data_IF_698974415531
#
_entry.id   IF_698974415531
#
_cell.length_a   1.000
_cell.length_b   1.000
_cell.length_c   1.000
_cell.angle_alpha   90.00
_cell.angle_beta   90.00
_cell.angle_gamma   90.00
#
_symmetry.space_group_name_H-M   'P 1'
#
loop_
_entity.id
_entity.type
_entity.pdbx_description
1 polymer ?
#
# COMPACT_ATOMS: atom_id res chain seq x y z
N UNK A 1 19.21 -9.75 -5.58
CA UNK A 1 17.52 -9.54 -5.54
C UNK A 1 17.63 -10.48 -6.95
N UNK A 2 16.79 -11.68 -7.19
CA UNK A 2 16.71 -12.33 -8.08
C UNK A 2 14.86 -11.61 -8.92
N UNK A 3 15.21 -11.87 -10.08
CA UNK A 3 13.87 -11.00 -10.86
C UNK A 3 13.57 -11.94 -12.33
N UNK A 4 12.31 -12.18 -12.45
CA UNK A 4 12.12 -12.88 -13.51
C UNK A 4 10.54 -12.14 -14.35
N UNK A 5 11.12 -11.69 -15.26
CA UNK A 5 9.67 -11.05 -16.27
C UNK A 5 9.26 -12.34 -17.21
N UNK A 6 8.09 -12.02 -16.90
CA UNK A 6 7.08 -12.85 -17.86
C UNK A 6 5.74 -11.75 -18.32
N UNK A 7 5.51 -12.36 -19.42
CA UNK A 7 4.07 -12.08 -20.31
C UNK A 7 2.75 -12.60 -19.30
N UNK A 8 1.51 -11.79 -18.77
CA UNK A 8 0.89 -12.66 -19.33
C UNK A 8 0.22 -13.61 -20.85
N UNK A 9 -0.85 -14.53 -19.71
CA UNK A 9 -1.03 -15.75 -20.52
C UNK A 9 0.12 -16.16 -21.52
N UNK A 10 1.36 -16.27 -21.13
CA UNK A 10 2.32 -16.64 -21.43
C UNK A 10 2.64 -18.13 -21.34
N UNK A 11 3.55 -18.81 -21.76
CA UNK A 11 3.77 -20.66 -21.29
C UNK A 11 5.48 -20.31 -20.89
N UNK A 12 5.92 -20.55 -20.12
CA UNK A 12 7.07 -20.79 -19.53
C UNK A 12 8.13 -22.06 -19.40
N UNK A 13 9.01 -22.55 -19.40
CA UNK A 13 9.51 -23.70 -19.21
C UNK A 13 10.10 -23.64 -17.80
N UNK A 14 9.38 -24.79 -17.19
CA UNK A 14 9.95 -24.65 -15.28
C UNK A 14 11.15 -24.02 -14.85
N UNK A 15 12.38 -24.57 -15.66
CA UNK A 15 13.44 -24.40 -15.64
C UNK A 15 13.82 -22.89 -15.67
N UNK A 16 13.18 -21.91 -16.81
CA UNK A 16 13.01 -20.24 -16.11
C UNK A 16 13.09 -19.97 -14.52
N UNK A 17 12.03 -20.73 -14.44
CA UNK A 17 11.46 -20.03 -12.74
C UNK A 17 12.60 -20.84 -11.55
N UNK A 18 14.02 -21.42 -11.63
CA UNK A 18 14.79 -22.43 -11.12
C UNK A 18 15.32 -20.91 -9.93
N UNK A 19 15.49 -20.16 -10.52
CA UNK A 19 16.05 -18.78 -9.57
C UNK A 19 15.16 -17.82 -8.26
N UNK A 20 13.73 -18.10 -8.85
CA UNK A 20 12.46 -17.57 -8.17
C UNK A 20 11.44 -18.58 -7.26
N UNK A 21 12.24 -20.20 -7.04
CA UNK A 21 11.44 -21.21 -6.57
C UNK A 21 10.63 -21.46 -5.34
N UNK A 22 11.29 -20.33 -4.62
CA UNK A 22 10.47 -20.36 -3.25
C UNK A 22 8.92 -19.56 -3.21
N UNK A 23 8.83 -18.07 -4.49
CA UNK A 23 7.73 -17.21 -4.71
C UNK A 23 7.29 -18.48 -5.53
N UNK A 24 7.88 -19.18 -6.64
CA UNK A 24 6.66 -19.63 -7.71
C UNK A 24 6.11 -21.18 -6.78
N UNK A 25 7.09 -22.13 -6.11
CA UNK A 25 6.01 -23.18 -4.90
C UNK A 25 5.04 -22.27 -3.98
N UNK A 26 4.97 -20.94 -3.69
CA UNK A 26 3.90 -19.65 -2.89
C UNK A 26 2.85 -19.81 -3.87
N UNK A 27 2.62 -19.32 -4.82
CA UNK A 27 1.66 -18.85 -6.00
C UNK A 27 1.59 -20.41 -7.15
N UNK A 28 1.87 -21.23 -7.24
CA UNK A 28 1.73 -21.92 -8.24
C UNK A 28 0.49 -22.98 -7.90
N UNK A 29 -0.34 -23.08 -9.01
CA UNK A 29 -1.65 -24.22 -8.74
C UNK A 29 -2.26 -23.55 -7.51
N UNK A 30 -2.79 -22.77 -7.34
CA UNK A 30 -3.38 -21.61 -6.10
C UNK A 30 -4.23 -20.71 -6.69
N UNK A 31 -5.63 -20.87 -6.69
CA UNK A 31 -6.81 -19.41 -6.49
C UNK A 31 -6.07 -18.35 -5.95
N UNK A 32 -6.15 -17.60 -6.64
CA UNK A 32 -6.19 -15.78 -6.23
C UNK A 32 -6.92 -15.96 -4.88
N UNK A 33 -8.35 -16.99 -4.15
CA UNK A 33 -9.10 -16.32 -3.31
C UNK A 33 -7.94 -17.59 -2.18
N UNK A 34 -7.26 -18.77 -2.32
CA UNK A 34 -6.90 -18.91 -1.44
C UNK A 34 -5.08 -18.47 -1.14
N UNK A 35 -4.75 -17.48 -2.14
CA UNK A 35 -3.86 -17.13 -2.10
C UNK A 35 -3.89 -15.78 -0.59
N UNK A 36 -5.00 -15.23 -0.60
CA UNK A 36 -5.59 -14.37 -0.14
C UNK A 36 -5.88 -14.93 1.45
N UNK A 37 -6.25 -16.17 1.63
CA UNK A 37 -6.72 -17.08 3.03
C UNK A 37 -5.48 -17.05 3.41
N UNK A 38 -4.53 -17.64 2.25
CA UNK A 38 -2.93 -17.93 2.94
C UNK A 38 -2.13 -16.25 3.39
N UNK A 39 -3.22 -15.16 3.05
CA UNK A 39 -2.02 -13.95 3.39
C UNK A 39 -1.02 -13.69 2.59
N UNK A 40 -0.70 -14.49 1.41
CA UNK A 40 0.29 -14.05 0.11
C UNK A 40 0.20 -12.87 -0.10
N UNK A 41 -1.26 -12.13 -0.18
CA UNK A 41 -1.45 -10.80 -0.70
C UNK A 41 -2.94 -10.89 -0.31
N UNK A 42 -3.17 -9.27 -0.18
CA UNK A 42 -4.84 -8.46 0.46
C UNK A 42 -5.35 -7.65 -0.98
N UNK A 43 -6.42 -8.42 -1.49
CA UNK A 43 -7.34 -8.23 -2.34
C UNK A 43 -7.59 -6.56 -1.73
N UNK A 44 -7.60 -5.72 -2.91
CA UNK A 44 -8.26 -4.44 -2.78
C UNK A 44 -9.60 -4.43 -2.49
N UNK A 45 -10.56 -3.66 -1.65
CA UNK A 45 -11.77 -3.32 -1.59
C UNK A 45 -12.54 -3.52 -2.21
N UNK A 46 -12.33 -2.70 -3.54
CA UNK A 46 -13.01 -2.61 -4.74
C UNK A 46 -13.00 -4.33 -5.37
N UNK A 47 -11.70 -5.28 -5.63
CA UNK A 47 -12.35 -6.13 -5.82
C UNK A 47 -12.79 -7.42 -5.25
N UNK A 48 -12.89 -6.53 -3.80
CA UNK A 48 -13.15 -8.06 -2.46
C UNK A 48 -14.55 -7.74 -2.63
N UNK A 49 -15.50 -6.65 -2.91
CA UNK A 49 -16.85 -6.02 -2.80
C UNK A 49 -17.49 -6.83 -4.02
N UNK A 50 -16.92 -6.55 -5.05
CA UNK A 50 -17.02 -7.27 -6.30
C UNK A 50 -18.28 -8.71 -6.18
N UNK A 51 -18.75 -8.97 -6.98
CA UNK A 51 -19.63 -10.51 -7.14
C UNK A 51 -19.29 -10.86 -8.60
N UNK A 52 -17.83 -10.54 -8.70
CA UNK A 52 -17.59 -11.04 -10.16
C UNK A 52 -16.09 -12.26 -9.90
N UNK A 53 -17.15 -13.23 -9.42
CA UNK A 53 -16.47 -14.89 -9.02
C UNK A 53 -15.49 -15.45 -10.12
N UNK A 54 -15.03 -14.85 -11.21
CA UNK A 54 -14.23 -15.30 -11.97
C UNK A 54 -12.73 -15.08 -11.60
N UNK A 55 -12.55 -14.04 -10.93
CA UNK A 55 -11.64 -13.41 -10.70
C UNK A 55 -10.79 -14.11 -9.58
N UNK A 56 -11.70 -14.40 -8.35
CA UNK A 56 -10.89 -14.89 -7.44
C UNK A 56 -10.40 -16.96 -7.66
N UNK A 57 -11.46 -17.31 -8.48
CA UNK A 57 -11.06 -18.45 -9.34
C UNK A 57 -9.45 -18.49 -9.66
N UNK A 58 -9.45 -17.64 -10.55
CA UNK A 58 -8.06 -17.02 -11.52
C UNK A 58 -6.43 -17.90 -10.14
N UNK A 59 -5.74 -18.71 -11.22
CA UNK A 59 -4.31 -18.83 -10.94
C UNK A 59 -3.56 -18.18 -10.91
N UNK A 60 -2.53 -17.51 -10.52
CA UNK A 60 -1.09 -17.03 -11.33
C UNK A 60 -0.80 -17.86 -12.03
N UNK A 61 0.12 -18.85 -11.64
CA UNK A 61 0.58 -19.77 -12.05
C UNK A 61 0.37 -20.99 -12.28
N UNK A 62 -0.10 -21.67 -13.31
CA UNK A 62 -0.79 -23.26 -13.54
C UNK A 62 0.42 -23.86 -14.10
N UNK A 63 0.37 -24.99 -13.57
CA UNK A 63 1.42 -26.01 -14.04
C UNK A 63 0.86 -26.91 -15.11
N UNK A 64 1.69 -27.07 -16.09
CA UNK A 64 1.22 -28.19 -17.54
C UNK A 64 2.38 -28.80 -17.30
N UNK A 65 2.60 -29.76 -17.15
CA UNK A 65 3.49 -30.80 -17.71
C UNK A 65 4.90 -29.99 -17.40
N UNK A 66 5.78 -29.44 -17.91
CA UNK A 66 7.05 -29.28 -17.94
C UNK A 66 7.28 -27.31 -18.05
N UNK A 67 5.94 -27.17 -17.91
CA UNK A 67 5.86 -25.72 -18.09
C UNK A 67 5.03 -25.40 -16.80
N UNK A 68 5.28 -23.51 -16.92
CA UNK A 68 4.55 -22.65 -16.18
C UNK A 68 3.45 -21.91 -17.01
N UNK A 69 2.28 -21.88 -17.23
CA UNK A 69 1.26 -21.26 -17.72
C UNK A 69 0.86 -19.80 -16.81
N UNK A 70 0.97 -18.43 -17.67
CA UNK A 70 0.15 -17.58 -17.05
C UNK A 70 -0.98 -17.88 -17.18
N UNK A 71 -1.75 -16.66 -16.62
CA UNK A 71 -3.46 -16.60 -16.55
C UNK A 71 -3.36 -14.90 -16.65
N UNK A 72 -4.57 -14.43 -17.35
CA UNK A 72 -4.86 -12.93 -17.43
C UNK A 72 -4.54 -12.06 -15.96
N UNK A 73 -3.72 -12.19 -15.57
CA UNK A 73 -3.08 -11.56 -14.37
C UNK A 73 -1.56 -10.74 -14.55
N UNK A 74 -1.85 -9.01 -14.51
CA UNK A 74 -0.88 -8.44 -14.45
C UNK A 74 -0.67 -8.33 -13.06
N UNK A 75 0.50 -7.84 -13.05
CA UNK A 75 0.82 -7.56 -11.56
C UNK A 75 2.81 -7.41 -10.91
N UNK A 76 3.01 -7.43 -9.77
CA UNK A 76 4.32 -7.43 -9.12
C UNK A 76 3.95 -8.35 -7.94
N UNK A 77 5.01 -9.43 -7.85
CA UNK A 77 5.14 -10.57 -6.80
C UNK A 77 6.25 -10.41 -6.17
N UNK A 78 6.50 -10.48 -4.66
CA UNK A 78 7.61 -10.63 -4.02
C UNK A 78 8.13 -11.43 -2.83
N UNK A 79 8.79 -12.13 -2.76
CA UNK A 79 8.89 -13.11 -1.33
C UNK A 79 10.46 -13.16 -0.74
N UNK A 80 11.07 -13.05 0.53
CA UNK A 80 12.01 -12.38 0.18
C UNK A 80 12.76 -11.52 -0.52
N UNK A 81 14.19 -12.39 -1.06
CA UNK A 81 14.82 -11.35 -2.29
C UNK A 81 14.71 -11.46 -3.86
N UNK A 82 13.37 -12.95 -3.81
CA UNK A 82 12.68 -13.39 -5.42
C UNK A 82 11.86 -12.06 -5.43
N UNK A 83 11.71 -11.63 -6.90
CA UNK A 83 10.91 -10.78 -7.18
C UNK A 83 9.95 -11.88 -8.78
N UNK A 84 8.67 -11.70 -9.04
CA UNK A 84 8.42 -11.58 -10.00
C UNK A 84 7.37 -10.58 -11.09
N UNK A 85 7.70 -10.28 -12.23
CA UNK A 85 6.99 -9.46 -12.69
C UNK A 85 6.05 -9.88 -13.99
N UNK A 86 4.49 -9.55 -14.22
CA UNK A 86 4.01 -10.30 -14.96
C UNK A 86 3.23 -9.04 -15.84
N UNK A 87 3.83 -8.71 -16.99
CA UNK A 87 3.87 -7.53 -17.74
C UNK A 87 2.40 -8.00 -18.73
N UNK A 88 2.35 -7.03 -19.25
CA UNK A 88 1.00 -7.19 -20.24
C UNK A 88 1.79 -7.67 -21.54
N UNK A 89 0.75 -8.73 -22.38
CA UNK A 89 1.06 -9.29 -23.76
C UNK A 89 0.90 -8.19 -24.92
N UNK A 90 0.58 -7.55 -24.37
CA UNK A 90 0.16 -5.73 -25.30
C UNK A 90 1.34 -4.54 -24.83
N UNK A 91 2.05 -5.38 -24.21
CA UNK A 91 3.25 -4.08 -23.93
C UNK A 91 4.48 -4.40 -24.81
N UNK A 92 4.38 -3.20 -25.59
CA UNK A 92 5.60 -2.59 -26.36
C UNK A 92 7.27 -2.67 -25.86
N UNK A 93 7.91 -2.04 -26.54
CA UNK A 93 8.96 -2.10 -26.58
C UNK A 93 9.39 -1.22 -25.39
N UNK A 94 9.08 -1.58 -23.59
CA UNK A 94 9.44 -1.05 -22.67
C UNK A 94 8.15 0.05 -22.50
N UNK A 95 7.60 0.42 -23.24
CA UNK A 95 6.77 1.43 -22.21
C UNK A 95 5.04 0.19 -22.16
N UNK A 96 4.71 0.18 -20.95
CA UNK A 96 3.00 -0.57 -20.52
C UNK A 96 1.88 0.68 -20.31
N UNK A 97 1.84 1.11 -21.91
CA UNK A 97 0.77 2.17 -21.90
C UNK A 97 -0.43 1.28 -21.43
N UNK A 98 -0.69 0.38 -22.30
CA UNK A 98 -2.24 -0.55 -21.45
C UNK A 98 -2.49 -1.24 -20.07
N UNK A 99 -1.34 -1.12 -19.25
CA UNK A 99 -1.20 -1.02 -17.71
C UNK A 99 -1.84 0.13 -17.17
N UNK A 100 -1.63 1.88 -17.57
CA UNK A 100 -1.48 2.88 -17.81
C UNK A 100 -3.17 2.71 -17.48
N UNK A 101 -3.80 2.81 -19.13
CA UNK A 101 -5.07 2.92 -19.44
C UNK A 101 -5.74 2.13 -18.81
N UNK A 102 -5.32 0.73 -18.06
CA UNK A 102 -6.31 -0.27 -17.15
C UNK A 102 -6.68 0.83 -15.78
N UNK A 103 -4.93 0.97 -15.24
CA UNK A 103 -5.37 1.75 -14.02
C UNK A 103 -6.75 2.95 -14.22
N UNK A 104 -6.15 4.09 -15.27
CA UNK A 104 -6.95 5.43 -15.42
C UNK A 104 -8.27 4.83 -15.12
N UNK A 105 -8.68 3.56 -16.25
CA UNK A 105 -10.31 3.30 -16.51
C UNK A 105 -10.80 2.35 -14.87
N UNK A 106 -9.51 1.94 -14.24
CA UNK A 106 -10.24 1.11 -13.14
C UNK A 106 -10.24 2.17 -11.62
N UNK A 107 -9.59 2.76 -11.93
CA UNK A 107 -9.76 4.21 -10.64
C UNK A 107 -10.37 5.67 -10.75
N UNK A 108 -11.00 5.64 -12.04
CA UNK A 108 -11.49 7.12 -12.43
C UNK A 108 -10.85 8.01 -12.15
N UNK A 109 -10.09 8.33 -12.38
CA UNK A 109 -8.53 9.37 -12.14
C UNK A 109 -8.32 9.29 -13.63
N UNK A 110 -8.95 10.90 -14.06
CA UNK A 110 -8.16 11.72 -15.17
C UNK A 110 -7.23 12.38 -14.94
N UNK A 111 -5.39 12.07 -16.06
CA UNK A 111 -4.68 12.15 -16.27
C UNK A 111 -3.57 12.08 -15.22
N UNK A 112 -3.16 10.60 -15.01
CA UNK A 112 -2.09 10.79 -13.88
C UNK A 112 -1.08 10.96 -15.00
N UNK A 113 0.14 11.77 -14.30
CA UNK A 113 1.41 12.16 -14.16
C UNK A 113 2.16 10.98 -15.39
N UNK A 114 2.88 11.42 -16.72
CA UNK A 114 3.15 10.44 -17.40
C UNK A 114 4.24 9.55 -16.25
N UNK A 115 4.23 8.33 -16.54
CA UNK A 115 5.49 7.05 -16.30
C UNK A 115 6.40 7.50 -17.01
N UNK A 116 6.58 7.84 -17.69
CA UNK A 116 7.64 8.39 -18.19
C UNK A 116 9.28 8.78 -18.10
N UNK A 117 9.03 8.68 -16.52
CA UNK A 117 10.38 9.39 -16.05
C UNK A 117 11.09 8.34 -15.74
N UNK A 118 12.41 7.69 -16.60
CA UNK A 118 13.78 7.10 -16.55
C UNK A 118 14.28 6.52 -14.95
N UNK A 119 13.03 5.51 -14.85
CA UNK A 119 12.89 4.97 -13.40
C UNK A 119 13.17 3.67 -13.67
N UNK A 120 14.66 3.15 -12.73
CA UNK A 120 15.05 2.10 -12.72
C UNK A 120 13.69 0.85 -12.23
N UNK A 121 13.87 -0.62 -13.30
CA UNK A 121 13.05 -1.56 -12.53
C UNK A 121 12.31 -1.60 -11.43
N UNK A 122 13.15 -1.50 -10.10
CA UNK A 122 13.11 -1.69 -8.74
C UNK A 122 12.02 -0.20 -8.47
N UNK A 123 11.61 0.49 -8.99
CA UNK A 123 11.04 1.85 -8.84
C UNK A 123 9.90 1.67 -9.03
N UNK A 124 9.08 0.81 -9.94
CA UNK A 124 8.22 0.84 -10.71
C UNK A 124 6.85 0.58 -9.65
N UNK A 125 6.92 -0.34 -8.70
CA UNK A 125 6.14 -0.96 -7.50
C UNK A 125 6.29 0.23 -6.33
N UNK A 126 7.11 0.91 -6.68
CA UNK A 126 6.98 2.31 -5.24
C UNK A 126 5.94 3.35 -6.03
N UNK A 127 5.94 3.80 -7.58
CA UNK A 127 5.78 4.87 -8.19
C UNK A 127 4.00 4.21 -8.41
N UNK A 128 4.02 3.04 -8.20
CA UNK A 128 2.67 2.13 -8.40
C UNK A 128 2.10 2.62 -7.10
N UNK A 129 2.75 2.10 -5.69
CA UNK A 129 2.20 2.76 -4.74
C UNK A 129 2.04 4.41 -4.35
N UNK A 130 2.83 5.11 -4.85
CA UNK A 130 2.77 6.54 -4.84
C UNK A 130 1.73 6.60 -5.95
N UNK A 131 1.27 6.29 -6.75
CA UNK A 131 0.30 6.41 -7.72
C UNK A 131 -1.04 6.34 -7.13
N UNK A 132 -1.11 4.81 -6.06
CA UNK A 132 -2.31 4.04 -5.53
C UNK A 132 -2.67 5.61 -3.86
N UNK A 133 -1.69 5.71 -3.52
CA UNK A 133 -1.78 6.55 -2.04
C UNK A 133 -2.95 7.84 -2.44
N UNK A 134 -3.04 8.76 -3.41
CA UNK A 134 -3.83 9.44 -2.93
C UNK A 134 -5.43 8.99 -3.18
N UNK A 135 -5.34 8.25 -3.86
CA UNK A 135 -7.26 7.66 -4.14
C UNK A 135 -7.71 6.91 -2.42
N UNK A 136 -6.13 6.32 -2.19
CA UNK A 136 -6.34 6.02 -0.62
C UNK A 136 -7.11 6.76 0.57
N UNK A 137 -6.07 7.70 0.22
CA UNK A 137 -6.13 9.50 1.02
C UNK A 137 -7.15 9.48 1.22
N UNK A 138 -8.09 9.80 0.14
CA UNK A 138 -9.35 10.70 -0.80
C UNK A 138 -10.46 9.70 0.19
N UNK A 139 -10.27 8.61 -0.12
CA UNK A 139 -11.63 7.59 0.57
C UNK A 139 -10.98 7.37 1.79
N UNK A 140 -9.92 7.34 2.57
CA UNK A 140 -9.85 7.79 3.93
C UNK A 140 -10.49 8.85 4.61
N UNK A 141 -10.52 10.02 3.67
CA UNK A 141 -10.51 11.68 4.03
C UNK A 141 -12.35 11.95 4.13
N UNK A 142 -12.95 10.92 2.98
CA UNK A 142 -15.12 10.62 3.01
C UNK A 142 -15.10 11.04 4.52
N UNK A 143 -14.60 10.04 5.36
CA UNK A 143 -15.44 9.70 6.78
C UNK A 143 -14.50 11.30 7.39
N UNK A 144 -14.12 12.24 7.56
CA UNK A 144 -13.60 13.19 7.91
C UNK A 144 -12.27 12.94 8.49
N UNK A 145 -12.06 14.04 9.04
CA UNK A 145 -9.96 14.17 9.38
C UNK A 145 -10.07 13.03 10.37
N UNK A 146 -8.98 12.52 10.47
CA UNK A 146 -8.46 11.74 11.98
C UNK A 146 -8.22 12.75 12.67
N UNK A 147 -8.64 12.42 14.04
CA UNK A 147 -8.59 12.71 15.07
C UNK A 147 -7.86 12.03 16.15
N UNK A 148 -6.83 11.81 16.74
CA UNK A 148 -6.53 10.91 18.08
C UNK A 148 -6.14 12.22 19.61
N UNK A 149 -6.90 10.97 20.20
CA UNK A 149 -6.10 11.72 21.75
C UNK A 149 -4.81 11.80 21.82
N UNK A 150 -4.47 13.01 22.58
CA UNK A 150 -3.03 13.33 22.37
C UNK A 150 -2.94 14.17 23.86
N UNK A 151 -2.07 13.84 24.51
CA UNK A 151 -1.66 14.79 25.90
C UNK A 151 -0.89 15.80 25.72
N UNK A 152 -1.58 16.67 26.40
CA UNK A 152 -0.74 18.11 25.72
C UNK A 152 -0.42 18.33 27.49
N UNK A 153 0.65 19.42 28.10
CA UNK A 153 1.27 19.82 29.23
C UNK A 153 0.54 20.89 28.88
N UNK A 154 0.50 21.61 30.30
CA UNK A 154 -0.01 23.13 30.17
C UNK A 154 0.27 23.84 31.66
N UNK A 155 0.72 25.08 31.75
CA UNK A 155 1.16 25.91 33.16
C UNK A 155 0.82 26.94 33.02
N UNK A 156 -0.55 27.20 33.08
CA UNK A 156 -1.50 28.62 33.40
C UNK A 156 -2.18 28.20 34.46
N UNK A 157 -2.85 29.77 34.72
CA UNK A 157 -3.80 29.83 35.84
C UNK A 157 -5.16 29.00 35.65
N UNK A 158 -5.48 28.51 34.47
CA UNK A 158 -6.86 27.69 34.22
C UNK A 158 -6.92 26.36 34.10
N UNK A 159 -6.32 25.60 35.01
CA UNK A 159 -6.24 24.44 35.39
C UNK A 159 -7.76 23.45 34.78
N UNK A 160 -7.40 23.31 33.35
CA UNK A 160 -8.75 21.72 33.14
C UNK A 160 -8.20 20.79 32.78
N UNK A 161 -7.05 19.95 33.90
CA UNK A 161 -6.86 18.28 33.41
C UNK A 161 -5.87 18.14 34.62
N UNK A 162 -4.82 17.13 34.83
CA UNK A 162 -4.64 16.94 35.57
C UNK A 162 -3.51 17.31 36.54
N UNK A 163 -3.50 17.94 37.57
CA UNK A 163 -2.35 18.62 38.41
C UNK A 163 -0.72 17.60 38.56
N UNK A 164 0.07 17.86 37.88
CA UNK A 164 1.39 17.15 37.69
C UNK A 164 2.13 18.17 39.06
N UNK A 165 2.09 17.22 40.01
CA UNK A 165 2.52 18.36 41.59
C UNK A 165 4.14 18.15 41.45
N UNK A 166 4.87 17.15 41.59
CA UNK A 166 6.55 17.61 40.33
C UNK A 166 6.91 18.56 39.87
N UNK A 167 6.25 18.98 38.55
CA UNK A 167 6.62 19.77 38.07
C UNK A 167 6.22 21.60 38.38
N UNK A 168 4.81 21.17 38.69
CA UNK A 168 4.69 21.95 39.75
C UNK A 168 5.21 23.01 40.75
N UNK A 169 5.67 22.31 41.43
CA UNK A 169 6.90 22.75 42.48
C UNK A 169 7.92 22.94 41.71
N UNK A 170 8.10 21.95 40.85
CA UNK A 170 10.27 22.60 40.16
C UNK A 170 9.53 23.84 39.32
N UNK A 171 8.46 24.43 38.90
CA UNK A 171 8.37 25.38 37.83
C UNK A 171 7.61 26.80 38.55
N UNK A 172 7.07 26.57 39.42
CA UNK A 172 6.05 27.61 39.96
C UNK A 172 6.31 28.15 41.18
N UNK A 173 7.45 27.44 42.30
CA UNK A 173 7.83 27.93 43.20
C UNK A 173 9.02 29.26 43.24
N UNK A 174 8.48 30.17 43.83
CA UNK A 174 7.16 30.52 44.62
C UNK A 174 6.30 31.04 43.62
N UNK A 175 4.84 30.51 44.07
CA UNK A 175 3.84 30.57 43.26
C UNK A 175 2.93 31.76 42.95
N UNK A 176 3.51 31.68 41.49
CA UNK A 176 2.66 32.87 40.81
C UNK A 176 1.57 32.91 39.94
N UNK A 177 0.47 32.44 41.09
CA UNK A 177 -0.99 32.29 40.29
C UNK A 177 -1.08 31.22 38.69
N UNK A 178 0.02 29.98 38.46
CA UNK A 178 0.14 29.22 37.20
C UNK A 178 0.14 27.87 37.72
N UNK A 179 -0.47 27.05 37.60
CA UNK A 179 -0.65 25.19 37.85
C UNK A 179 0.17 24.38 36.36
N UNK A 180 1.01 24.09 37.25
CA UNK A 180 1.37 22.50 36.11
C UNK A 180 0.37 21.77 35.57
N UNK A 181 -0.25 21.47 34.71
CA UNK A 181 -1.05 20.00 34.48
C UNK A 181 -0.94 19.54 32.92
N UNK A 182 -1.75 18.34 32.91
CA UNK A 182 -1.64 17.58 32.17
C UNK A 182 -3.37 17.57 31.38
N UNK A 183 -3.68 17.54 30.11
CA UNK A 183 -5.04 17.50 29.39
C UNK A 183 -4.87 16.44 28.26
N UNK A 184 -5.56 15.97 28.30
CA UNK A 184 -6.36 14.84 27.07
C UNK A 184 -6.86 15.34 26.18
N UNK A 185 -6.70 15.89 25.19
CA UNK A 185 -7.58 16.63 24.18
C UNK A 185 -7.49 15.61 22.77
N UNK A 186 -8.90 15.54 22.02
CA UNK A 186 -8.71 14.76 20.85
C UNK A 186 -8.64 16.14 19.58
N UNK A 187 -7.54 15.66 18.90
CA UNK A 187 -6.96 16.44 18.29
C UNK A 187 -6.86 15.73 17.06
N UNK A 188 -6.47 16.93 15.94
CA UNK A 188 -5.99 16.49 14.65
C UNK A 188 -4.35 16.58 14.17
N UNK A 189 -3.67 17.32 15.55
CA UNK A 189 -2.12 16.84 15.69
C UNK A 189 -1.68 15.51 15.85
N UNK A 190 -1.53 15.32 15.11
CA UNK A 190 -0.85 13.43 14.81
C UNK A 190 -0.30 13.28 13.05
N UNK A 191 0.97 12.64 13.38
CA UNK A 191 1.94 12.13 12.29
C UNK A 191 0.82 11.58 11.15
N UNK A 192 0.06 11.37 11.17
CA UNK A 192 -0.89 10.70 9.98
C UNK A 192 -1.56 12.16 9.47
N UNK A 193 -1.98 13.21 9.92
CA UNK A 193 -2.58 14.14 9.86
C UNK A 193 -1.57 14.96 8.63
N UNK A 194 -0.33 15.04 9.45
CA UNK A 194 0.90 15.75 9.05
C UNK A 194 0.81 15.38 7.52
N UNK A 195 1.31 13.93 7.07
CA UNK A 195 1.47 13.30 6.38
C UNK A 195 0.41 13.63 5.02
N UNK A 196 -0.81 13.85 5.60
CA UNK A 196 -2.01 14.25 4.72
C UNK A 196 -2.01 15.74 4.02
N UNK A 197 -1.33 15.83 5.10
CA UNK A 197 -0.94 17.90 4.71
C UNK A 197 -0.17 18.57 3.80
N UNK A 198 0.96 17.08 3.96
CA UNK A 198 2.63 17.39 2.87
C UNK A 198 1.88 16.75 1.65
N UNK A 199 1.12 15.99 1.36
CA UNK A 199 0.34 15.69 0.36
C UNK A 199 -0.61 16.50 -0.51
N UNK A 200 -1.51 17.22 0.30
CA UNK A 200 -2.78 17.89 -0.36
C UNK A 200 -2.08 19.51 -0.36
N UNK A 201 -0.63 19.88 0.25
CA UNK A 201 -0.42 20.94 -0.57
C UNK A 201 0.50 21.25 -1.82
#
# INVERSE_FOLDING_TARGET
>A
MKLLNIKDNSQQKKGTFSHIENLTGKIADKTLEQLEHEGVFVFPEIIRDSEDIITKDQMILQSINDTYRTSNVMGFLGCGDERLIIESRFCGDGEDYFFQYLLDRVLDFPNIVDFESDVNQNNRLFNFLLFLFPYYLKKAMRKGLFKKYIHRRYNDGNVKGTINIARHIKQNTPFIGNVAYSQREFSYDNSLMELCLLYTS
#
